data_IF_735668268016
#
_entry.id   IF_735668268016
#
_cell.length_a   1.000
_cell.length_b   1.000
_cell.length_c   1.000
_cell.angle_alpha   90.00
_cell.angle_beta   90.00
_cell.angle_gamma   90.00
#
_symmetry.space_group_name_H-M   'P 1'
#
loop_
_entity.id
_entity.type
_entity.pdbx_description
1 polymer ?
#
# COMPACT_ATOMS: atom_id res chain seq x y z
N UNK A 1 28.60 20.21 -16.61
CA UNK A 1 26.98 19.73 -16.52
C UNK A 1 27.52 18.49 -15.57
N UNK A 2 26.57 18.19 -14.13
CA UNK A 2 26.97 16.91 -13.95
C UNK A 2 26.30 15.68 -14.27
N UNK A 3 27.12 14.55 -14.47
CA UNK A 3 26.79 13.27 -15.19
C UNK A 3 25.64 13.16 -14.91
N UNK A 4 25.35 13.10 -13.87
CA UNK A 4 23.29 12.82 -12.98
C UNK A 4 22.31 13.56 -14.43
N UNK A 5 23.02 15.02 -14.42
CA UNK A 5 21.96 16.09 -15.53
C UNK A 5 21.86 14.89 -16.69
N UNK A 6 22.96 14.88 -17.12
CA UNK A 6 23.38 14.32 -18.49
C UNK A 6 22.24 13.21 -18.66
N UNK A 7 22.61 12.13 -17.83
CA UNK A 7 21.63 10.94 -17.67
C UNK A 7 19.69 10.83 -17.54
N UNK A 8 19.39 12.07 -17.04
CA UNK A 8 18.33 12.14 -16.57
C UNK A 8 17.38 13.09 -18.07
N UNK A 9 18.57 13.96 -18.53
CA UNK A 9 18.20 14.65 -19.81
C UNK A 9 18.02 13.63 -20.83
N UNK A 10 19.19 13.01 -21.61
CA UNK A 10 19.57 11.70 -22.22
C UNK A 10 18.26 11.02 -22.38
N UNK A 11 17.77 10.40 -21.10
CA UNK A 11 16.51 9.21 -20.98
C UNK A 11 15.58 9.92 -21.21
N UNK A 12 15.53 10.37 -20.19
CA UNK A 12 13.95 10.94 -20.29
C UNK A 12 13.28 12.68 -20.67
N UNK A 13 14.31 13.34 -21.09
CA UNK A 13 14.70 14.71 -21.80
C UNK A 13 13.88 15.97 -20.94
N UNK A 14 13.80 15.19 -19.58
CA UNK A 14 13.75 16.11 -18.74
C UNK A 14 14.94 17.07 -17.98
N UNK A 15 15.12 18.77 -17.64
CA UNK A 15 15.73 19.18 -17.23
C UNK A 15 15.76 19.17 -15.86
N UNK A 16 16.68 18.31 -14.84
CA UNK A 16 16.30 18.89 -13.41
C UNK A 16 16.47 19.91 -12.68
N UNK A 17 17.00 20.89 -13.03
CA UNK A 17 16.87 21.97 -12.76
C UNK A 17 15.36 22.55 -12.22
N UNK A 18 14.74 22.21 -13.09
CA UNK A 18 13.53 22.61 -13.01
C UNK A 18 12.28 22.09 -12.21
N UNK A 19 13.40 20.94 -11.14
CA UNK A 19 12.46 20.17 -10.56
C UNK A 19 12.83 20.23 -8.98
N UNK A 20 12.65 20.60 -7.98
CA UNK A 20 13.20 21.09 -6.70
C UNK A 20 13.67 20.42 -5.68
N UNK A 21 12.72 18.81 -6.18
CA UNK A 21 13.26 17.57 -4.93
C UNK A 21 13.17 16.42 -5.91
N UNK A 22 13.92 15.35 -5.36
CA UNK A 22 14.12 13.83 -6.49
C UNK A 22 12.82 13.00 -6.22
N UNK A 23 12.09 13.72 -5.61
CA UNK A 23 10.38 13.01 -5.59
C UNK A 23 9.26 14.10 -7.02
N UNK A 24 9.92 15.31 -6.78
CA UNK A 24 9.35 16.42 -8.04
C UNK A 24 9.49 15.53 -9.22
N UNK A 25 11.02 15.23 -9.42
CA UNK A 25 11.67 14.62 -10.26
C UNK A 25 10.78 13.57 -11.01
N UNK A 26 10.90 12.46 -9.95
CA UNK A 26 10.35 10.88 -10.30
C UNK A 26 8.47 11.29 -11.15
N UNK A 27 8.27 12.39 -10.00
CA UNK A 27 6.33 12.31 -10.20
C UNK A 27 7.20 13.18 -12.10
N UNK A 28 7.55 13.82 -12.24
CA UNK A 28 7.54 14.78 -13.28
C UNK A 28 8.19 13.70 -14.70
N UNK A 29 8.66 12.91 -14.05
CA UNK A 29 9.82 11.65 -15.48
C UNK A 29 8.49 10.63 -15.42
N UNK A 30 7.48 10.36 -14.39
CA UNK A 30 6.12 9.48 -14.70
C UNK A 30 5.44 10.42 -15.68
N UNK A 31 4.88 11.90 -15.25
CA UNK A 31 3.73 12.31 -15.91
C UNK A 31 4.21 12.63 -17.19
N UNK A 32 5.35 12.86 -17.49
CA UNK A 32 6.12 13.20 -18.72
C UNK A 32 6.08 11.98 -20.07
N UNK A 33 6.32 10.97 -19.51
CA UNK A 33 6.58 9.76 -20.44
C UNK A 33 6.55 8.40 -20.00
N UNK A 34 5.41 8.55 -19.09
CA UNK A 34 4.94 7.28 -18.83
C UNK A 34 3.03 7.06 -18.41
N UNK A 35 2.86 8.20 -18.21
CA UNK A 35 1.25 8.44 -17.50
C UNK A 35 0.38 8.86 -18.74
N UNK A 36 -0.90 7.67 -18.80
CA UNK A 36 -1.63 7.68 -20.48
C UNK A 36 -2.69 8.20 -19.48
N UNK A 37 -3.56 9.01 -20.12
CA UNK A 37 -4.89 9.96 -19.85
C UNK A 37 -5.87 8.62 -19.59
N UNK A 38 -5.96 6.91 -20.11
CA UNK A 38 -7.09 6.61 -19.67
C UNK A 38 -6.55 5.59 -18.42
N UNK A 39 -5.45 5.72 -17.86
CA UNK A 39 -5.41 5.02 -16.67
C UNK A 39 -6.23 5.89 -15.01
N UNK A 40 -6.48 7.36 -15.63
CA UNK A 40 -7.98 7.73 -14.90
C UNK A 40 -7.42 8.22 -13.34
N UNK A 41 -5.50 8.13 -13.02
CA UNK A 41 -5.63 8.99 -11.76
C UNK A 41 -5.96 10.28 -11.67
N UNK A 42 -7.19 9.94 -10.32
CA UNK A 42 -7.98 11.04 -9.78
C UNK A 42 -7.16 11.75 -8.65
N UNK A 43 -6.68 12.83 -7.93
CA UNK A 43 -6.80 13.31 -6.73
C UNK A 43 -8.68 13.52 -6.20
N UNK A 44 -8.52 12.46 -5.20
CA UNK A 44 -10.22 12.31 -4.36
C UNK A 44 -9.44 13.51 -3.10
N UNK A 45 -10.88 14.13 -3.05
CA UNK A 45 -10.99 15.46 -2.13
C UNK A 45 -11.83 14.99 -0.82
N UNK A 46 -12.42 16.10 0.47
CA UNK A 46 -12.82 15.82 1.06
C UNK A 46 -12.95 14.93 2.02
N UNK A 47 -14.38 14.16 2.55
CA UNK A 47 -14.14 13.48 3.44
C UNK A 47 -14.28 11.84 3.07
N UNK A 48 -14.29 11.73 1.79
CA UNK A 48 -14.00 10.22 1.77
C UNK A 48 -12.44 10.15 1.63
N UNK A 49 -11.62 11.10 0.94
CA UNK A 49 -10.32 11.30 1.11
C UNK A 49 -9.76 10.97 2.64
N UNK A 50 -10.10 12.00 3.66
CA UNK A 50 -10.24 11.82 5.12
C UNK A 50 -10.61 10.50 5.64
N UNK A 51 -11.70 9.68 5.33
CA UNK A 51 -11.66 8.41 5.73
C UNK A 51 -10.99 7.37 5.05
N UNK A 52 -10.43 7.44 3.94
CA UNK A 52 -9.96 6.37 3.56
C UNK A 52 -8.19 7.08 3.80
N UNK A 53 -7.75 7.97 4.25
CA UNK A 53 -6.16 8.63 5.20
C UNK A 53 -6.14 7.98 6.00
N UNK A 54 -7.43 7.38 6.86
CA UNK A 54 -7.43 6.94 8.22
C UNK A 54 -6.75 5.42 8.05
N UNK A 55 -6.67 4.60 6.59
CA UNK A 55 -6.61 3.02 6.39
C UNK A 55 -5.10 3.17 5.71
N UNK A 56 -4.58 4.11 5.68
CA UNK A 56 -2.85 4.50 5.09
C UNK A 56 -2.06 4.23 6.67
N UNK A 57 -1.61 3.17 6.46
CA UNK A 57 -0.31 2.63 7.23
C UNK A 57 1.01 2.54 6.39
N UNK A 58 1.95 3.20 7.27
CA UNK A 58 3.54 2.94 6.99
C UNK A 58 4.21 1.32 7.19
N UNK A 59 5.38 1.63 6.82
CA UNK A 59 5.95 0.64 7.00
C UNK A 59 5.63 -0.43 8.28
N UNK A 60 5.72 -1.78 8.51
CA UNK A 60 4.64 -2.32 9.88
C UNK A 60 6.38 -2.67 10.62
N UNK A 61 7.18 -2.46 11.82
CA UNK A 61 8.22 -3.14 12.28
C UNK A 61 7.20 -4.15 13.37
N UNK A 62 7.51 -5.34 13.27
CA UNK A 62 6.82 -6.29 14.10
C UNK A 62 8.07 -7.14 14.64
N UNK A 63 7.96 -7.12 15.92
CA UNK A 63 9.04 -7.93 17.25
C UNK A 63 7.79 -9.22 17.14
N UNK A 64 8.61 -10.49 16.97
CA UNK A 64 8.00 -11.76 17.27
C UNK A 64 8.63 -11.77 18.12
N UNK A 65 7.75 -11.63 19.46
CA UNK A 65 7.47 -11.96 20.68
C UNK A 65 7.33 -13.37 21.34
N UNK A 66 7.10 -14.09 19.82
CA UNK A 66 7.14 -15.67 21.10
C UNK A 66 8.37 -16.51 20.83
N UNK A 67 9.51 -15.59 20.31
CA UNK A 67 10.99 -15.98 21.70
C UNK A 67 11.67 -16.91 21.39
N UNK A 68 11.95 -17.76 19.95
CA UNK A 68 12.84 -18.54 20.23
C UNK A 68 14.43 -17.37 20.52
N UNK A 69 14.76 -17.26 21.29
CA UNK A 69 15.98 -16.56 22.35
C UNK A 69 17.01 -17.07 20.84
N UNK A 70 17.66 -16.64 19.91
CA UNK A 70 18.64 -17.12 19.41
C UNK A 70 19.72 -16.66 20.36
N UNK A 71 20.61 -17.28 21.16
CA UNK A 71 22.06 -17.42 21.84
C UNK A 71 22.99 -16.54 21.26
N UNK A 72 24.01 -16.37 21.56
CA UNK A 72 24.85 -15.76 20.74
C UNK A 72 25.47 -16.27 19.49
N UNK A 73 25.53 -17.80 19.93
CA UNK A 73 26.35 -18.74 18.89
C UNK A 73 25.04 -19.06 17.80
N UNK A 74 23.81 -18.56 17.82
CA UNK A 74 22.47 -18.80 16.97
C UNK A 74 22.97 -17.97 15.24
N UNK A 75 22.98 -19.05 14.49
CA UNK A 75 22.90 -18.44 12.92
C UNK A 75 21.52 -18.01 12.70
N UNK A 76 21.50 -16.59 12.19
CA UNK A 76 20.38 -16.20 12.22
C UNK A 76 20.45 -15.55 10.32
N UNK A 77 20.04 -15.28 9.65
CA UNK A 77 19.66 -14.96 8.10
C UNK A 77 18.48 -14.22 8.16
N UNK A 78 19.57 -12.62 7.73
CA UNK A 78 18.50 -11.55 7.18
C UNK A 78 18.06 -11.43 5.98
N UNK A 79 17.12 -11.12 5.51
CA UNK A 79 16.29 -11.33 4.04
C UNK A 79 15.61 -9.80 3.63
N UNK A 80 15.79 -9.37 2.87
CA UNK A 80 15.33 -7.98 2.04
C UNK A 80 14.78 -7.87 1.09
N UNK A 81 13.47 -7.76 0.90
CA UNK A 81 12.72 -7.20 -0.77
C UNK A 81 13.52 -6.45 -1.42
N UNK A 82 14.13 -6.85 -2.77
CA UNK A 82 14.46 -6.11 -3.94
C UNK A 82 13.47 -5.17 -4.74
N UNK A 83 13.75 -3.70 -4.00
CA UNK A 83 12.49 -2.94 -4.10
C UNK A 83 11.17 -3.13 -4.17
N UNK A 84 11.14 -3.03 -2.75
CA UNK A 84 9.58 -4.09 -1.99
C UNK A 84 8.33 -2.63 -2.89
N UNK A 85 8.61 -1.34 -2.61
CA UNK A 85 7.36 -0.53 -2.97
C UNK A 85 7.14 -0.26 -4.66
N UNK A 86 8.45 -0.04 -5.48
CA UNK A 86 7.87 -0.78 -6.85
C UNK A 86 7.69 -2.14 -7.59
N UNK A 87 7.78 -3.18 -6.54
CA UNK A 87 7.09 -4.38 -6.86
C UNK A 87 5.46 -4.30 -6.53
N UNK A 88 5.09 -3.84 -5.97
CA UNK A 88 3.45 -4.00 -5.95
C UNK A 88 3.26 -2.67 -6.51
N UNK A 89 3.80 -1.54 -7.10
CA UNK A 89 3.52 -0.73 -8.42
C UNK A 89 2.83 -1.22 -9.46
N UNK A 90 3.35 -2.70 -9.55
CA UNK A 90 3.73 -3.21 -10.75
C UNK A 90 1.64 -4.02 -10.65
N UNK A 91 1.25 -4.14 -9.70
CA UNK A 91 0.17 -5.36 -9.31
C UNK A 91 -1.28 -3.58 -9.59
N UNK A 92 -2.22 -4.61 -9.52
CA UNK A 92 -3.38 -3.95 -10.23
C UNK A 92 -3.71 -2.66 -8.75
N UNK A 93 -3.76 -1.24 -9.35
CA UNK A 93 -4.01 -0.44 -8.36
C UNK A 93 -5.41 0.25 -8.50
N UNK A 94 -5.97 1.06 -7.21
CA UNK A 94 -7.11 1.65 -7.26
C UNK A 94 -7.08 3.19 -8.27
N UNK A 95 -8.02 3.40 -9.28
CA UNK A 95 -7.90 4.29 -10.29
C UNK A 95 -9.41 5.02 -10.27
N UNK A 96 -9.70 5.94 -10.60
CA UNK A 96 -11.10 6.56 -11.00
C UNK A 96 -11.58 7.36 -9.97
N UNK A 97 -13.06 6.84 -9.66
CA UNK A 97 -13.12 8.06 -8.56
C UNK A 97 -14.14 6.69 -7.54
N UNK A 98 -13.85 7.17 -6.09
CA UNK A 98 -14.47 5.96 -5.52
C UNK A 98 -16.22 6.00 -5.27
N UNK A 99 -16.75 4.77 -5.50
CA UNK A 99 -17.68 4.96 -5.09
C UNK A 99 -18.24 4.10 -4.22
N UNK A 100 -19.55 4.24 -3.17
CA UNK A 100 -19.95 3.81 -2.31
C UNK A 100 -20.61 2.50 -2.31
N UNK A 101 -20.11 1.56 -1.78
CA UNK A 101 -20.40 -0.49 -1.87
C UNK A 101 -20.96 -0.41 -0.14
N UNK A 102 -22.28 -0.88 -0.50
CA UNK A 102 -22.88 -1.69 0.96
C UNK A 102 -22.88 -3.16 0.78
N UNK A 103 -22.03 -3.74 0.24
CA UNK A 103 -21.89 -5.03 -0.03
C UNK A 103 -20.90 -5.78 1.40
N UNK A 104 -21.51 -6.84 1.67
CA UNK A 104 -20.60 -7.64 2.69
C UNK A 104 -19.97 -8.75 2.45
N UNK A 105 -19.81 -8.71 0.74
CA UNK A 105 -18.98 -9.79 0.51
C UNK A 105 -17.91 -9.05 0.35
N UNK A 106 -16.71 -9.55 1.14
CA UNK A 106 -14.84 -8.66 0.50
C UNK A 106 -14.56 -9.20 -0.75
N UNK A 107 -14.95 -10.40 -1.93
CA UNK A 107 -13.94 -10.96 -2.57
C UNK A 107 -15.42 -9.51 -4.12
N UNK A 108 -16.24 -9.29 -3.48
CA UNK A 108 -16.92 -7.79 -4.38
C UNK A 108 -16.00 -6.73 -4.46
N UNK A 109 -15.17 -6.51 -3.60
CA UNK A 109 -14.03 -5.63 -3.28
C UNK A 109 -13.29 -5.20 -3.82
N UNK A 110 -12.99 -4.29 -4.78
CA UNK A 110 -11.52 -3.90 -4.91
C UNK A 110 -11.16 -2.01 -4.26
N UNK A 111 -10.82 -1.77 -3.05
CA UNK A 111 -11.15 -0.57 -2.98
C UNK A 111 -10.48 -1.03 -1.04
N UNK A 112 -11.86 0.12 -0.71
CA UNK A 112 -11.04 0.33 0.97
C UNK A 112 -12.45 -0.50 1.59
N UNK A 113 -12.63 -1.13 2.74
CA UNK A 113 -13.72 -1.77 3.22
C UNK A 113 -13.77 -1.38 5.29
N UNK A 114 -14.94 -1.19 5.73
CA UNK A 114 -15.07 -0.90 7.18
C UNK A 114 -15.47 -2.52 7.74
N UNK A 115 -14.51 -3.18 8.26
CA UNK A 115 -14.92 -4.81 8.76
C UNK A 115 -14.66 -4.62 10.25
N UNK A 116 -15.22 -5.75 10.64
CA UNK A 116 -15.18 -6.44 12.22
C UNK A 116 -13.89 -7.18 11.80
N UNK A 117 -12.68 -7.20 12.15
CA UNK A 117 -11.74 -8.00 12.35
C UNK A 117 -11.84 -8.97 13.47
N UNK A 118 -11.98 -10.43 13.92
CA UNK A 118 -11.26 -11.32 14.54
C UNK A 118 -9.84 -11.81 14.43
N UNK A 119 -8.75 -11.67 14.71
CA UNK A 119 -7.93 -12.35 14.67
C UNK A 119 -7.47 -13.61 14.97
N UNK A 120 -7.12 -14.84 14.53
CA UNK A 120 -6.67 -16.61 14.93
C UNK A 120 -5.96 -16.36 16.53
N UNK A 121 -6.65 -17.32 17.08
CA UNK A 121 -6.38 -17.56 18.57
C UNK A 121 -4.61 -17.73 18.70
N UNK A 122 -4.14 -18.16 17.61
CA UNK A 122 -2.65 -17.84 17.90
C UNK A 122 -1.90 -17.63 16.45
N UNK A 123 -1.81 -15.84 16.73
CA UNK A 123 -1.19 -14.59 16.35
C UNK A 123 0.48 -15.18 15.77
N UNK A 124 1.01 -15.89 14.81
CA UNK A 124 2.11 -16.08 15.05
C UNK A 124 2.85 -15.02 13.75
N UNK A 125 1.28 -14.26 12.79
CA UNK A 125 1.75 -13.48 12.00
C UNK A 125 0.66 -12.43 12.59
N UNK A 126 1.23 -10.90 12.79
CA UNK A 126 0.93 -9.71 12.87
C UNK A 126 0.69 -8.89 11.43
N UNK A 127 -0.30 -9.16 10.66
CA UNK A 127 -0.54 -8.34 9.41
C UNK A 127 -1.02 -7.52 9.55
N UNK A 128 -2.57 -7.09 10.39
CA UNK A 128 -3.62 -6.08 10.35
C UNK A 128 -3.22 -5.13 10.83
N UNK A 129 -2.43 -3.80 10.42
CA UNK A 129 -2.08 -2.78 11.85
C UNK A 129 -3.68 -2.51 12.17
N UNK A 130 -3.86 -1.86 13.18
CA UNK A 130 -4.87 -0.88 14.45
C UNK A 130 -3.72 0.15 14.48
N UNK A 131 -4.34 1.17 14.14
CA UNK A 131 -4.20 2.80 15.13
C UNK A 131 -5.49 3.13 16.05
N UNK A 132 -4.50 3.42 17.14
CA UNK A 132 -5.30 3.27 18.17
C UNK A 132 -5.81 5.40 18.39
N UNK A 133 -6.73 5.52 19.39
CA UNK A 133 -6.90 7.10 19.33
C UNK A 133 -6.03 7.91 19.45
N UNK A 134 -4.47 7.31 20.07
CA UNK A 134 -3.18 8.25 20.95
C UNK A 134 -2.73 8.52 19.52
N UNK A 135 -3.18 7.39 18.40
CA UNK A 135 -2.11 7.63 16.90
C UNK A 135 -0.74 6.32 16.77
N UNK A 136 -1.19 5.61 17.55
CA UNK A 136 -0.14 4.68 17.53
C UNK A 136 -0.52 3.56 17.07
N UNK A 137 0.31 2.98 16.28
CA UNK A 137 0.18 1.86 15.82
C UNK A 137 0.84 0.12 15.97
N UNK A 138 -0.25 -0.49 16.09
CA UNK A 138 -0.01 -2.13 16.34
C UNK A 138 -0.76 -3.23 15.57
N UNK A 139 -1.00 -4.28 16.26
CA UNK A 139 -1.85 -5.24 15.61
C UNK A 139 -2.20 -5.99 16.59
N UNK A 140 -3.46 -5.75 16.42
CA UNK A 140 -4.14 -6.68 17.62
C UNK A 140 -4.36 -8.02 17.74
N UNK A 141 -4.45 -8.42 18.63
CA UNK A 141 -4.61 -9.52 19.38
C UNK A 141 -6.29 -10.01 19.75
N UNK A 142 -6.97 -8.91 20.33
CA UNK A 142 -8.53 -9.05 20.16
C UNK A 142 -9.08 -8.55 18.82
N UNK A 143 -10.59 -9.12 18.41
CA UNK A 143 -11.45 -8.23 17.87
C UNK A 143 -11.39 -6.89 17.60
N UNK A 144 -11.28 -6.13 16.52
CA UNK A 144 -11.20 -4.70 16.52
C UNK A 144 -12.16 -4.26 15.00
N UNK A 145 -12.36 -2.85 15.24
CA UNK A 145 -12.78 -2.49 13.86
C UNK A 145 -12.00 -1.53 13.25
N UNK A 146 -11.96 -0.96 12.02
CA UNK A 146 -11.71 -0.33 11.24
C UNK A 146 -11.94 0.06 9.40
N UNK A 147 -11.72 0.98 9.18
CA UNK A 147 -11.34 0.61 7.26
C UNK A 147 -10.25 -0.10 7.05
N UNK A 148 -9.99 -0.86 5.93
CA UNK A 148 -8.75 -1.21 5.48
C UNK A 148 -8.85 -1.52 3.74
N UNK A 149 -7.77 -1.73 3.01
CA UNK A 149 -7.22 -1.88 2.06
C UNK A 149 -8.09 -3.65 1.59
N UNK A 150 -9.03 -3.50 0.56
CA UNK A 150 -9.80 -5.00 0.52
C UNK A 150 -9.06 -6.24 0.39
N UNK A 151 -7.40 -5.57 -0.31
CA UNK A 151 -6.70 -6.70 -0.61
C UNK A 151 -5.68 -7.35 0.42
N UNK A 152 -5.59 -6.10 1.44
CA UNK A 152 -4.80 -6.36 3.16
C UNK A 152 -5.15 -8.04 3.30
N UNK A 153 -7.19 -7.38 3.74
CA UNK A 153 -8.09 -8.35 4.28
C UNK A 153 -8.22 -9.82 3.73
N UNK A 154 -8.37 -9.56 2.13
CA UNK A 154 -8.32 -11.12 1.49
C UNK A 154 -7.47 -12.01 1.86
N UNK A 155 -6.00 -11.17 1.80
CA UNK A 155 -4.26 -11.95 1.69
C UNK A 155 -4.65 -12.84 3.48
N UNK A 156 -5.07 -11.83 3.93
CA UNK A 156 -4.99 -11.95 5.81
C UNK A 156 -6.29 -13.19 6.00
N UNK A 157 -7.22 -13.70 5.20
CA UNK A 157 -8.14 -14.70 5.46
C UNK A 157 -6.82 -16.22 5.51
N UNK A 158 -6.13 -16.11 4.43
CA UNK A 158 -4.85 -17.33 4.45
C UNK A 158 -4.26 -17.86 5.98
N UNK A 159 -4.37 -16.36 6.89
CA UNK A 159 -3.64 -16.50 8.15
C UNK A 159 -4.79 -16.58 9.05
N UNK A 160 -5.61 -17.01 8.67
CA UNK A 160 -6.89 -17.63 9.69
C UNK A 160 -7.74 -16.36 10.64
N UNK A 161 -7.48 -15.16 10.04
CA UNK A 161 -8.04 -13.76 10.08
C UNK A 161 -9.50 -14.36 9.79
N UNK A 162 -10.91 -13.86 10.43
CA UNK A 162 -12.15 -13.62 10.11
C UNK A 162 -12.64 -12.08 10.11
N UNK A 163 -13.38 -11.97 8.89
CA UNK A 163 -13.69 -10.33 8.70
C UNK A 163 -15.51 -10.18 8.77
N UNK A 164 -16.11 -9.73 8.90
CA UNK A 164 -17.40 -8.76 8.68
C UNK A 164 -17.88 -7.41 8.03
N UNK A 165 -17.45 -8.04 6.61
CA UNK A 165 -17.48 -6.39 5.97
C UNK A 165 -18.64 -5.82 6.61
N UNK A 166 -19.07 -4.39 6.59
CA UNK A 166 -20.20 -3.44 6.71
C UNK A 166 -20.17 -2.81 5.46
N UNK A 167 -19.33 -2.64 4.62
CA UNK A 167 -19.47 -1.56 3.13
C UNK A 167 -18.10 -0.84 3.29
N UNK A 168 -18.09 -0.31 2.03
CA UNK A 168 -16.89 0.71 2.13
C UNK A 168 -17.10 1.20 0.74
N UNK A 169 -15.88 1.27 0.38
CA UNK A 169 -15.20 2.07 -1.40
C UNK A 169 -15.15 1.53 -2.16
N UNK A 170 -15.49 1.58 -3.77
CA UNK A 170 -14.86 0.35 -4.29
C UNK A 170 -13.92 1.37 -5.53
N UNK A 171 -13.46 1.01 -6.30
CA UNK A 171 -12.58 1.89 -7.38
C UNK A 171 -12.63 0.58 -8.46
N UNK A 172 -11.95 1.82 -9.39
CA UNK A 172 -11.66 1.00 -10.64
C UNK A 172 -10.61 0.48 -10.72
N UNK A 173 -10.06 -0.96 -10.86
CA UNK A 173 -8.98 -1.95 -11.60
C UNK A 173 -8.18 -0.76 -12.57
N UNK A 174 -7.19 -0.07 -12.24
CA UNK A 174 -5.92 -0.08 -12.82
C UNK A 174 -5.01 -0.76 -13.27
N UNK A 175 -4.92 -1.69 -14.38
CA UNK A 175 -4.14 -2.33 -14.87
C UNK A 175 -2.91 -1.65 -15.24
N UNK A 176 -1.21 -2.14 -14.85
CA UNK A 176 -0.26 -2.09 -15.47
C UNK A 176 0.13 -0.23 -15.45
N UNK A 177 -0.36 0.41 -14.41
CA UNK A 177 -0.41 2.10 -14.38
C UNK A 177 1.06 2.67 -14.05
N UNK A 178 1.89 1.44 -13.70
CA UNK A 178 3.33 1.73 -13.27
C UNK A 178 4.28 1.06 -13.95
N UNK A 179 3.85 -0.54 -14.68
CA UNK A 179 4.60 -1.24 -15.22
C UNK A 179 5.73 -0.54 -16.09
N UNK A 180 5.74 0.15 -17.39
CA UNK A 180 6.53 0.70 -18.10
C UNK A 180 7.65 1.45 -17.30
N UNK A 181 6.99 2.29 -15.88
CA UNK A 181 8.22 3.03 -15.60
C UNK A 181 8.47 2.40 -14.51
N UNK A 182 8.16 1.75 -13.94
CA UNK A 182 9.46 1.05 -13.05
C UNK A 182 9.82 -0.23 -13.64
N UNK A 183 9.55 -1.15 -14.84
CA UNK A 183 10.46 -1.76 -15.28
C UNK A 183 11.54 -0.79 -16.29
N UNK A 184 11.53 0.65 -16.21
CA UNK A 184 12.58 1.17 -17.36
C UNK A 184 13.34 1.68 -16.16
N UNK A 185 13.00 2.29 -15.01
CA UNK A 185 13.89 3.34 -13.42
C UNK A 185 14.81 2.37 -13.10
#
# INVERSE_FOLDING_TARGET
>A
MTKFTQIVYDHFGINITTCKTIAGLSLKIYLSNYYKLNFNLKEIKGRIETEIRKAYFGGMVVLNKKGKFFGKDSLGYFYDYNSFFPSLMLRDLPVGNPTLSYSKDLDSFFGFCYADITPPPALDNELIPHRDPTGKVYCPSKPFFGLYWSELLKASREYGYKMNVRGGFNFEKGKKVFDSFVKNI
#
